data_IF_944116119950
#
_entry.id   IF_944116119950
#
_cell.length_a   1.000
_cell.length_b   1.000
_cell.length_c   1.000
_cell.angle_alpha   90.00
_cell.angle_beta   90.00
_cell.angle_gamma   90.00
#
_symmetry.space_group_name_H-M   'P 1'
#
loop_
_entity.id
_entity.type
_entity.pdbx_description
1 polymer ?
#
# COMPACT_ATOMS: atom_id res chain seq x y z
N UNK A 1 -13.84 -2.60 4.57
CA UNK A 1 -14.87 -1.61 3.64
C UNK A 1 -15.34 -0.51 4.60
N UNK A 2 -14.62 0.53 4.00
CA UNK A 2 -15.04 1.72 4.09
C UNK A 2 -15.96 2.42 4.56
N UNK A 3 -16.08 3.04 5.92
CA UNK A 3 -16.97 3.68 6.55
C UNK A 3 -17.08 4.95 5.56
N UNK A 4 -17.33 4.91 4.25
CA UNK A 4 -17.76 6.47 3.96
C UNK A 4 -19.12 6.28 4.14
N UNK A 5 -19.49 6.69 4.74
CA UNK A 5 -21.23 7.30 5.66
C UNK A 5 -22.00 7.55 3.96
N UNK A 6 -22.88 6.68 3.92
CA UNK A 6 -23.64 7.00 2.94
C UNK A 6 -23.54 5.73 1.65
N UNK A 7 -22.70 5.41 1.47
CA UNK A 7 -22.10 3.92 -0.07
C UNK A 7 -22.57 2.63 0.86
N UNK A 8 -23.38 2.55 2.10
CA UNK A 8 -23.83 0.86 1.78
C UNK A 8 -24.87 0.43 0.94
N UNK A 9 -24.46 -0.41 0.06
CA UNK A 9 -24.88 -1.48 -0.42
C UNK A 9 -25.04 -0.89 -1.86
N UNK A 10 -23.81 0.40 -2.37
CA UNK A 10 -23.61 0.76 -4.16
C UNK A 10 -22.90 -0.23 -4.22
N UNK A 11 -24.11 -0.83 -5.92
CA UNK A 11 -23.25 -1.82 -6.77
C UNK A 11 -22.79 -0.93 -8.04
N UNK A 12 -21.11 -0.82 -7.89
CA UNK A 12 -20.25 0.20 -8.56
C UNK A 12 -20.37 0.25 -10.00
N UNK A 13 -20.34 -1.70 -9.94
CA UNK A 13 -20.17 -2.16 -11.39
C UNK A 13 -21.27 -2.15 -11.86
N UNK A 14 -22.51 -2.23 -11.31
CA UNK A 14 -24.24 -1.91 -12.15
C UNK A 14 -24.20 -0.25 -12.54
N UNK A 15 -24.06 0.09 -11.68
CA UNK A 15 -24.25 1.79 -12.14
C UNK A 15 -23.19 2.32 -12.85
N UNK A 16 -22.04 1.64 -13.33
CA UNK A 16 -21.19 1.87 -14.76
C UNK A 16 -21.46 1.54 -15.57
N UNK A 17 -21.67 0.00 -15.64
CA UNK A 17 -22.12 -0.97 -16.57
C UNK A 17 -23.57 -0.36 -17.16
N UNK A 18 -24.41 0.34 -16.40
CA UNK A 18 -25.84 1.43 -16.82
C UNK A 18 -25.26 2.35 -17.38
N UNK A 19 -24.64 3.19 -17.15
CA UNK A 19 -24.07 4.23 -17.77
C UNK A 19 -23.25 4.33 -19.16
N UNK A 20 -22.49 3.34 -19.28
CA UNK A 20 -21.71 3.23 -19.91
C UNK A 20 -21.40 1.99 -21.30
N UNK A 21 -21.66 2.12 -22.36
CA UNK A 21 -21.79 0.96 -23.87
C UNK A 21 -20.45 0.04 -24.02
N UNK A 22 -19.42 0.57 -22.83
CA UNK A 22 -17.95 -0.47 -23.13
C UNK A 22 -18.32 -1.08 -22.06
N UNK A 23 -17.51 -2.52 -21.98
CA UNK A 23 -16.74 -2.86 -20.59
C UNK A 23 -16.78 -2.68 -19.37
N UNK A 24 -17.14 -2.62 -18.59
CA UNK A 24 -16.79 -2.02 -17.10
C UNK A 24 -15.92 -3.26 -16.50
N UNK A 25 -15.15 -3.18 -15.87
CA UNK A 25 -14.11 -3.74 -14.93
C UNK A 25 -14.06 -3.17 -13.71
N UNK A 26 -14.09 -4.05 -12.03
CA UNK A 26 -13.69 -3.36 -11.36
C UNK A 26 -12.88 -3.73 -10.43
N UNK A 27 -12.01 -3.17 -9.56
CA UNK A 27 -10.97 -3.60 -9.53
C UNK A 27 -10.13 -2.94 -7.68
N UNK A 28 -9.59 -3.74 -7.12
CA UNK A 28 -9.38 -3.20 -5.96
C UNK A 28 -8.31 -2.29 -6.43
N UNK A 29 -8.09 -0.84 -5.54
CA UNK A 29 -6.56 0.04 -6.20
C UNK A 29 -5.26 -0.14 -5.70
N UNK A 30 -4.92 -1.29 -4.84
CA UNK A 30 -3.87 -1.52 -4.27
C UNK A 30 -3.53 -2.65 -5.25
N UNK A 31 -5.02 -3.85 -5.60
CA UNK A 31 -4.33 -4.65 -6.34
C UNK A 31 -4.15 -4.31 -8.22
N UNK A 32 -4.73 -3.06 -8.45
CA UNK A 32 -4.13 -2.44 -9.69
C UNK A 32 -3.33 -1.83 -9.83
N UNK A 33 -2.86 -1.41 -9.16
CA UNK A 33 -1.37 -0.46 -8.17
C UNK A 33 -0.36 -1.71 -8.41
N UNK A 34 -0.29 -3.09 -8.23
CA UNK A 34 0.54 -4.17 -7.59
C UNK A 34 0.49 -5.11 -9.41
N UNK A 35 -0.60 -5.05 -10.35
CA UNK A 35 -0.37 -4.78 -11.85
C UNK A 35 0.55 -3.97 -12.66
N UNK A 36 0.10 -2.97 -12.21
CA UNK A 36 0.95 -1.35 -12.37
C UNK A 36 2.27 -1.91 -11.95
N UNK A 37 2.68 -1.88 -11.03
CA UNK A 37 4.19 -2.44 -11.07
C UNK A 37 4.66 -3.46 -11.94
N UNK A 38 4.32 -4.85 -11.49
CA UNK A 38 4.64 -5.88 -12.48
C UNK A 38 4.87 -5.63 -14.03
N UNK A 39 4.50 -4.93 -14.65
CA UNK A 39 4.56 -4.68 -15.88
C UNK A 39 5.34 -3.69 -16.47
N UNK A 40 5.58 -3.03 -15.62
CA UNK A 40 6.63 -1.56 -15.54
C UNK A 40 8.55 -2.38 -14.71
N UNK A 41 8.10 -3.30 -13.81
CA UNK A 41 9.28 -3.70 -13.32
C UNK A 41 9.81 -4.80 -14.78
N UNK A 42 11.38 -4.00 -14.62
CA UNK A 42 12.35 -5.16 -15.37
C UNK A 42 13.26 -5.86 -14.65
N UNK A 43 13.10 -5.89 -13.24
CA UNK A 43 13.77 -6.86 -12.08
C UNK A 43 12.82 -8.31 -11.80
N UNK A 44 11.52 -8.47 -12.36
CA UNK A 44 10.72 -9.25 -12.14
C UNK A 44 10.56 -10.34 -12.92
N UNK A 45 10.55 -11.52 -12.62
CA UNK A 45 10.48 -12.51 -13.57
C UNK A 45 9.21 -13.27 -13.25
N UNK A 46 8.35 -14.49 -13.98
CA UNK A 46 7.12 -15.28 -13.98
C UNK A 46 7.43 -15.75 -12.79
N UNK A 47 7.92 -16.34 -12.38
CA UNK A 47 7.74 -17.29 -11.15
C UNK A 47 8.54 -16.15 -9.65
N UNK A 48 8.47 -15.11 -9.63
CA UNK A 48 8.83 -14.33 -8.81
C UNK A 48 7.15 -13.87 -8.21
N UNK A 49 7.80 -12.83 -7.04
CA UNK A 49 6.32 -12.83 -6.07
C UNK A 49 6.33 -11.21 -5.56
N UNK A 50 5.58 -10.41 -6.35
CA UNK A 50 5.42 -9.18 -6.71
C UNK A 50 4.41 -8.59 -4.97
N UNK A 51 4.96 -7.67 -4.05
CA UNK A 51 4.09 -7.02 -3.63
C UNK A 51 3.60 -5.56 -3.98
N UNK A 52 2.96 -5.35 -3.98
CA UNK A 52 2.35 -3.51 -3.38
C UNK A 52 1.97 -3.31 -2.42
N UNK A 53 2.21 -2.39 -1.98
CA UNK A 53 2.12 -1.55 -1.08
C UNK A 53 1.37 -0.41 -0.69
N UNK A 54 -0.24 -0.25 -0.90
CA UNK A 54 -0.54 1.47 -0.84
C UNK A 54 -0.84 2.00 0.18
N UNK A 55 0.20 2.69 1.03
CA UNK A 55 0.56 3.45 2.14
C UNK A 55 -0.50 4.97 1.70
N UNK A 56 -1.34 4.85 2.25
CA UNK A 56 -2.31 6.20 1.92
C UNK A 56 -2.96 6.58 3.41
N UNK A 57 -4.33 7.18 2.97
CA UNK A 57 -4.94 7.63 4.21
C UNK A 57 -5.42 5.95 5.28
N UNK A 58 -5.40 4.75 4.16
CA UNK A 58 -5.15 3.41 4.85
C UNK A 58 -3.80 2.66 4.22
N UNK A 59 -4.11 1.54 4.84
CA UNK A 59 -2.50 0.41 4.51
C UNK A 59 -3.21 -0.36 3.10
N UNK A 60 -3.70 -0.81 2.05
CA UNK A 60 -4.03 -1.33 1.58
C UNK A 60 -2.68 -2.36 1.27
N UNK A 61 -2.78 -3.58 0.48
CA UNK A 61 -1.69 -4.57 -0.61
C UNK A 61 -2.38 -5.28 -1.79
N UNK A 62 -1.94 -5.21 -2.93
CA UNK A 62 -1.90 -6.11 -3.60
C UNK A 62 -0.61 -6.92 -4.13
N UNK A 63 -0.73 -8.25 -4.16
CA UNK A 63 -0.25 -9.22 -4.53
C UNK A 63 0.07 -9.86 -6.06
N UNK A 64 0.74 -9.65 -6.93
CA UNK A 64 1.11 -10.34 -8.23
C UNK A 64 2.11 -11.56 -7.92
N UNK A 65 1.39 -12.59 -8.63
CA UNK A 65 2.06 -14.06 -8.51
C UNK A 65 2.03 -14.45 -10.63
N UNK A 66 3.24 -14.49 -11.17
CA UNK A 66 2.77 -15.38 -12.33
C UNK A 66 1.91 -13.97 -13.39
N UNK A 67 2.74 -12.91 -13.48
CA UNK A 67 1.96 -11.86 -13.93
C UNK A 67 0.21 -11.58 -13.66
N UNK A 68 -0.13 -12.57 -12.30
CA UNK A 68 -1.70 -12.78 -12.16
C UNK A 68 -1.40 -11.98 -10.65
N UNK A 69 -3.05 -11.03 -10.13
CA UNK A 69 -3.41 -10.74 -9.51
C UNK A 69 -3.88 -11.69 -8.40
N UNK A 70 -3.24 -11.54 -7.13
CA UNK A 70 -3.95 -13.10 -6.38
C UNK A 70 -5.56 -12.58 -5.26
N UNK A 71 -6.42 -12.77 -5.87
CA UNK A 71 -7.71 -11.99 -5.23
C UNK A 71 -8.43 -12.75 -4.19
N UNK A 72 -7.96 -14.15 -3.81
CA UNK A 72 -8.31 -15.13 -2.71
C UNK A 72 -9.45 -15.22 -3.18
N UNK A 73 -10.32 -16.22 -2.01
CA UNK A 73 -11.64 -17.04 -1.79
C UNK A 73 -12.64 -15.67 -2.16
N UNK A 74 -12.60 -14.56 -1.47
CA UNK A 74 -13.64 -13.32 -1.19
C UNK A 74 -13.22 -12.09 -1.90
N UNK A 75 -12.60 -11.72 -2.52
CA UNK A 75 -11.71 -10.93 -2.91
C UNK A 75 -10.77 -9.94 -1.99
N UNK A 76 -10.57 -10.49 -1.06
CA UNK A 76 -10.02 -9.82 0.15
C UNK A 76 -8.44 -10.05 0.73
N UNK A 77 -8.02 -10.67 -0.29
CA UNK A 77 -6.66 -10.58 0.02
C UNK A 77 -5.73 -9.88 -0.37
N UNK A 78 -4.61 -10.00 0.82
CA UNK A 78 -3.81 -8.54 0.38
C UNK A 78 -4.02 -7.91 1.74
N UNK A 79 -5.29 -7.58 2.88
CA UNK A 79 -5.56 -6.85 3.63
C UNK A 79 -4.47 -6.72 5.07
N UNK A 80 -3.36 -6.55 4.14
CA UNK A 80 -2.26 -6.32 5.24
C UNK A 80 -2.47 -5.29 6.55
N UNK A 81 -3.35 -4.13 6.18
CA UNK A 81 -3.21 -3.09 7.13
C UNK A 81 -4.29 -3.67 8.39
N UNK A 82 -4.53 -4.48 7.93
CA UNK A 82 -5.89 -5.06 9.31
C UNK A 82 -4.99 -5.87 9.70
N UNK A 83 -3.61 -6.75 9.35
CA UNK A 83 -2.68 -7.32 10.35
C UNK A 83 -2.14 -6.86 11.47
N UNK A 84 -2.53 -7.53 12.60
CA UNK A 84 -2.31 -6.67 14.17
C UNK A 84 -0.19 -6.98 14.11
N UNK A 85 0.28 -5.94 14.22
CA UNK A 85 1.33 -5.78 15.09
C UNK A 85 1.86 -5.50 16.39
N UNK A 86 0.50 -5.22 17.14
CA UNK A 86 0.25 -5.08 18.92
C UNK A 86 -1.03 -5.59 18.95
N UNK A 87 -0.59 -6.55 19.55
CA UNK A 87 -2.52 -7.41 20.18
C UNK A 87 -2.96 -6.47 21.33
N UNK A 88 -2.08 -5.64 21.77
CA UNK A 88 -2.36 -4.84 22.85
C UNK A 88 -3.16 -3.83 22.61
N UNK A 89 -2.50 -3.17 21.20
CA UNK A 89 -2.82 -2.08 20.46
C UNK A 89 -3.79 -1.33 20.35
N UNK A 90 -4.09 0.05 20.09
CA UNK A 90 -5.57 1.18 19.38
C UNK A 90 -6.17 -0.31 18.78
N UNK A 91 -7.33 0.03 19.48
CA UNK A 91 -8.59 -0.71 18.50
C UNK A 91 -8.61 0.05 16.95
N UNK A 92 -8.88 -0.89 15.89
CA UNK A 92 -9.25 -0.60 14.74
C UNK A 92 -10.58 -0.82 14.22
N UNK A 93 -10.92 0.27 13.30
CA UNK A 93 -12.49 -0.02 12.96
C UNK A 93 -13.08 -1.08 12.19
N UNK A 94 -11.85 -2.06 12.00
CA UNK A 94 -12.48 -3.52 11.24
C UNK A 94 -12.68 -4.20 12.89
N UNK A 95 -12.63 -3.77 13.71
CA UNK A 95 -13.10 -4.42 14.99
C UNK A 95 -11.89 -5.24 16.10
N UNK A 96 -10.86 -5.29 15.10
CA UNK A 96 -9.74 -5.89 15.31
C UNK A 96 -8.62 -4.59 16.65
N UNK A 97 -8.00 -5.35 17.14
CA UNK A 97 -6.77 -4.48 17.77
C UNK A 97 -4.96 -4.25 17.21
N UNK A 98 -4.63 -3.37 17.52
CA UNK A 98 -3.42 -3.17 16.96
C UNK A 98 -3.25 -3.12 15.60
N UNK A 99 -3.96 -3.09 14.59
CA UNK A 99 -3.73 -3.14 13.21
C UNK A 99 -2.69 -2.40 12.15
N UNK A 100 -1.63 -2.64 11.47
CA UNK A 100 -0.67 -2.39 11.06
C UNK A 100 -1.40 -0.72 10.45
N UNK A 101 -2.15 -0.41 10.36
CA UNK A 101 -2.35 0.99 9.61
C UNK A 101 -2.83 1.80 10.91
N UNK A 102 -2.90 1.45 11.94
CA UNK A 102 -3.43 2.22 12.99
C UNK A 102 -1.85 2.77 13.67
N UNK A 103 -0.84 2.69 12.91
CA UNK A 103 0.38 2.76 13.34
C UNK A 103 1.13 3.74 12.49
N UNK A 104 0.88 2.89 10.92
CA UNK A 104 1.55 3.42 9.98
C UNK A 104 0.88 4.28 8.75
N UNK A 105 -0.49 4.22 8.83
CA UNK A 105 -1.00 5.17 7.59
C UNK A 105 -1.08 6.74 7.84
N UNK A 106 -1.38 7.45 6.98
CA UNK A 106 -0.75 8.55 6.82
C UNK A 106 -1.86 9.37 7.78
N UNK A 107 -3.00 8.79 8.05
CA UNK A 107 -4.35 9.22 8.99
C UNK A 107 -3.58 8.82 10.25
N UNK A 108 -3.08 7.91 10.72
CA UNK A 108 -2.57 7.29 11.84
C UNK A 108 -1.31 7.94 12.05
N UNK A 109 -0.36 8.15 11.63
CA UNK A 109 1.12 9.45 11.48
C UNK A 109 0.72 10.71 11.71
N UNK A 110 -0.41 11.61 11.31
CA UNK A 110 -1.02 12.41 11.52
C UNK A 110 -1.24 12.88 12.84
N UNK A 111 -2.00 11.48 13.24
CA UNK A 111 -2.94 11.45 14.59
C UNK A 111 -1.49 11.23 15.39
N UNK A 112 -0.45 11.10 15.28
CA UNK A 112 0.56 10.75 16.26
C UNK A 112 0.84 11.57 16.40
N UNK A 113 1.19 12.44 15.36
CA UNK A 113 2.19 13.65 15.10
C UNK A 113 1.49 14.56 16.33
N UNK A 114 0.36 14.58 15.60
CA UNK A 114 -0.45 15.73 16.67
C UNK A 114 -0.61 15.59 18.05
N UNK A 115 -1.09 14.86 18.46
CA UNK A 115 -0.81 14.53 19.88
C UNK A 115 0.44 14.30 20.76
N UNK A 116 1.65 14.50 20.03
CA UNK A 116 2.96 14.39 20.49
C UNK A 116 3.81 15.95 20.54
N UNK A 117 3.15 16.55 19.20
CA UNK A 117 3.40 17.96 19.22
C UNK A 117 3.54 19.23 19.87
N UNK A 118 2.33 19.16 21.01
CA UNK A 118 2.65 19.97 22.06
C UNK A 118 3.69 19.58 23.07
N UNK A 119 4.49 18.67 23.25
CA UNK A 119 5.74 18.10 23.63
C UNK A 119 6.62 18.69 23.16
N UNK A 120 6.59 19.54 21.90
CA UNK A 120 7.80 20.16 21.54
C UNK A 120 7.87 21.38 20.86
N UNK A 121 7.72 22.43 21.73
CA UNK A 121 7.64 23.61 21.33
C UNK A 121 8.58 24.08 20.15
N UNK A 122 10.20 23.32 20.08
CA UNK A 122 10.61 23.92 19.47
C UNK A 122 10.47 23.37 17.80
N UNK A 123 9.46 22.85 18.08
CA UNK A 123 9.05 22.02 15.84
C UNK A 123 8.37 23.53 15.45
N UNK A 124 9.22 23.11 14.57
CA UNK A 124 8.47 24.79 13.16
C UNK A 124 6.85 24.30 12.94
N UNK A 125 6.82 22.75 13.13
CA UNK A 125 5.52 22.25 13.03
C UNK A 125 3.96 23.17 13.63
N UNK A 126 4.36 23.63 14.53
CA UNK A 126 3.81 24.47 15.40
C UNK A 126 3.52 25.61 14.92
N UNK A 127 4.05 26.18 13.82
CA UNK A 127 3.41 26.92 12.90
C UNK A 127 2.07 26.95 11.87
N UNK A 128 1.91 25.78 11.50
CA UNK A 128 1.12 25.26 10.99
C UNK A 128 -0.27 25.35 11.43
N UNK A 129 -1.32 25.83 10.21
CA UNK A 129 -2.62 25.84 10.96
C UNK A 129 -3.66 24.49 10.79
N UNK A 130 -2.48 23.84 9.59
CA UNK A 130 -3.36 22.14 8.88
C UNK A 130 -1.78 21.28 9.05
N UNK A 131 -2.10 20.78 9.70
CA UNK A 131 -1.23 19.74 9.72
C UNK A 131 -1.52 18.27 8.97
N UNK A 132 -0.44 18.06 8.27
CA UNK A 132 -0.80 16.87 7.11
C UNK A 132 0.30 15.93 7.40
N UNK A 133 0.31 14.47 6.65
CA UNK A 133 1.69 14.00 5.99
C UNK A 133 2.43 14.98 5.42
N UNK A 134 2.45 15.18 4.15
CA UNK A 134 2.83 16.22 3.67
C UNK A 134 3.93 17.55 4.44
N UNK A 135 3.04 18.02 5.40
CA UNK A 135 3.57 19.07 6.02
C UNK A 135 4.71 18.63 7.08
N UNK A 136 4.60 17.63 7.66
CA UNK A 136 5.28 16.57 8.16
C UNK A 136 6.61 16.33 7.46
N UNK A 137 6.78 16.07 6.38
CA UNK A 137 7.51 15.86 5.36
C UNK A 137 8.70 17.04 5.30
N UNK A 138 7.43 18.05 4.34
CA UNK A 138 8.23 19.43 4.18
C UNK A 138 9.41 19.56 5.66
N UNK A 139 8.52 19.95 6.99
CA UNK A 139 9.23 20.32 8.35
C UNK A 139 10.73 19.24 8.08
N UNK A 140 10.50 18.10 7.70
CA UNK A 140 11.91 16.87 8.06
C UNK A 140 12.78 17.54 7.23
N UNK A 141 12.40 17.82 6.10
CA UNK A 141 13.19 18.25 4.67
C UNK A 141 14.15 19.39 5.38
N UNK A 142 13.29 20.06 5.80
CA UNK A 142 13.87 21.55 6.67
C UNK A 142 14.94 21.46 7.72
N UNK A 143 15.12 20.25 8.00
CA UNK A 143 15.90 20.42 9.34
C UNK A 143 15.13 19.63 10.82
N UNK A 144 13.57 20.06 10.94
CA UNK A 144 13.03 20.00 12.13
C UNK A 144 13.24 18.57 12.86
N UNK A 145 13.72 18.49 14.10
CA UNK A 145 13.77 17.50 14.91
C UNK A 145 12.73 16.38 15.48
N UNK A 146 11.82 16.88 15.56
CA UNK A 146 10.54 16.45 15.75
C UNK A 146 9.60 15.39 14.88
N UNK A 147 9.64 16.42 13.59
CA UNK A 147 9.22 15.79 12.10
C UNK A 147 10.28 14.61 11.84
N UNK A 148 11.44 15.04 11.97
CA UNK A 148 12.27 13.55 11.39
C UNK A 148 12.13 12.63 12.41
N UNK A 149 11.88 12.98 13.69
CA UNK A 149 11.87 11.63 14.66
C UNK A 149 10.36 11.11 14.24
N UNK A 150 9.30 11.78 14.09
CA UNK A 150 8.42 11.32 13.67
C UNK A 150 8.24 10.49 12.10
N UNK A 151 8.74 10.50 11.51
CA UNK A 151 8.95 9.88 10.35
C UNK A 151 9.65 9.00 10.28
N UNK A 152 10.82 8.81 11.16
CA UNK A 152 11.69 7.50 11.27
C UNK A 152 10.65 6.76 12.31
N UNK A 153 10.04 6.88 13.20
CA UNK A 153 9.07 6.19 13.91
C UNK A 153 7.84 5.64 12.99
N UNK A 154 7.27 6.17 12.16
CA UNK A 154 6.31 5.61 11.31
C UNK A 154 6.97 4.82 10.13
N UNK A 155 8.10 4.91 9.81
CA UNK A 155 8.74 4.09 8.80
C UNK A 155 9.13 2.72 9.91
N UNK A 156 9.30 2.76 11.34
CA UNK A 156 9.94 1.89 11.75
C UNK A 156 8.44 0.91 11.80
N UNK A 157 7.34 1.58 12.14
CA UNK A 157 6.07 0.12 12.09
C UNK A 157 5.98 -0.24 10.73
N UNK A 158 6.05 0.48 9.86
CA UNK A 158 5.36 -0.10 8.37
C UNK A 158 6.96 -1.29 7.96
N UNK A 159 7.93 -0.98 8.47
CA UNK A 159 8.81 -2.14 8.24
C UNK A 159 9.19 -3.29 9.27
N UNK A 160 8.22 -3.24 10.37
CA UNK A 160 7.87 -4.44 11.30
C UNK A 160 6.64 -5.21 10.37
N UNK A 161 5.58 -4.07 9.63
CA UNK A 161 4.42 -5.00 8.61
C UNK A 161 5.62 -5.41 7.56
N UNK A 162 6.08 -4.99 7.19
CA UNK A 162 7.11 -5.20 5.96
C UNK A 162 7.88 -6.76 6.56
N UNK A 163 7.93 -7.19 7.53
CA UNK A 163 8.95 -7.77 7.55
C UNK A 163 7.55 -8.96 7.75
N UNK A 164 6.55 -9.07 8.47
CA UNK A 164 5.28 -9.88 8.24
C UNK A 164 5.13 -10.45 7.02
N UNK A 165 4.88 -9.66 5.98
CA UNK A 165 4.67 -9.84 4.93
C UNK A 165 5.24 -10.39 4.19
N UNK A 166 7.00 -10.22 4.47
CA UNK A 166 8.01 -11.08 3.61
C UNK A 166 7.54 -12.39 4.34
N UNK A 167 7.17 -12.88 5.12
CA UNK A 167 7.57 -13.75 6.15
C UNK A 167 6.16 -14.73 5.94
N UNK A 168 5.14 -13.63 5.02
CA UNK A 168 4.02 -14.85 4.71
C UNK A 168 3.62 -15.31 2.98
N UNK A 169 4.50 -14.04 2.25
CA UNK A 169 4.46 -14.09 0.58
C UNK A 169 5.93 -14.71 0.14
N UNK A 170 6.94 -14.26 1.12
CA UNK A 170 8.46 -14.40 0.70
C UNK A 170 8.61 -13.73 -0.48
N UNK A 171 8.36 -12.70 -0.51
CA UNK A 171 8.12 -11.99 -2.24
C UNK A 171 9.78 -11.31 -2.77
N UNK A 172 10.53 -11.91 -3.42
CA UNK A 172 11.35 -10.74 -4.51
C UNK A 172 11.25 -9.12 -4.12
N UNK A 173 10.52 -8.86 -4.28
CA UNK A 173 9.91 -7.33 -4.45
C UNK A 173 8.64 -7.08 -3.40
N UNK A 174 9.07 -5.86 -2.44
CA UNK A 174 7.86 -4.98 -2.15
C UNK A 174 7.93 -3.24 -2.60
N UNK A 175 6.78 -2.96 -3.06
CA UNK A 175 7.09 -1.45 -3.79
C UNK A 175 6.15 -0.93 -2.83
N UNK A 176 6.33 0.27 -2.83
CA UNK A 176 5.40 2.04 -1.75
C UNK A 176 5.15 2.52 -2.56
N UNK A 177 4.10 2.87 -2.39
CA UNK A 177 3.46 3.87 -3.57
C UNK A 177 2.40 4.96 -2.25
N UNK A 178 2.12 6.11 -3.13
CA UNK A 178 1.22 6.98 -2.05
C UNK A 178 1.96 7.67 -1.49
N UNK A 179 0.54 8.87 -0.54
CA UNK A 179 1.36 9.61 0.36
C UNK A 179 2.09 9.13 1.29
N UNK A 180 2.69 8.09 1.65
CA UNK A 180 3.78 7.81 2.90
C UNK A 180 5.17 7.57 2.28
N UNK A 181 5.09 7.30 0.79
CA UNK A 181 6.56 7.42 -0.21
C UNK A 181 7.00 9.10 -0.25
N UNK A 182 6.33 9.80 0.25
CA UNK A 182 6.95 11.57 0.74
C UNK A 182 7.78 11.26 2.04
N UNK A 183 7.59 10.37 2.77
CA UNK A 183 8.95 10.57 3.58
C UNK A 183 10.36 10.18 3.46
N UNK A 184 10.82 9.97 1.79
CA UNK A 184 11.82 10.05 1.52
C UNK A 184 12.64 8.73 1.84
N UNK A 185 14.05 8.80 1.58
CA UNK A 185 14.89 8.24 2.08
C UNK A 185 15.42 7.61 3.64
N UNK A 186 14.71 9.01 4.19
CA UNK A 186 15.04 8.84 6.27
C UNK A 186 13.75 7.67 6.19
N UNK A 187 12.41 7.78 5.65
CA UNK A 187 12.02 7.02 6.33
C UNK A 187 11.70 5.07 5.76
N UNK A 188 12.67 5.34 4.02
CA UNK A 188 13.05 4.40 3.59
C UNK A 188 14.05 3.64 4.52
N UNK A 189 14.93 4.08 4.97
CA UNK A 189 16.16 3.51 5.72
C UNK A 189 15.60 3.14 7.02
N UNK A 190 14.44 3.81 7.73
CA UNK A 190 13.56 3.05 8.68
C UNK A 190 13.04 1.94 8.43
N UNK A 191 12.55 2.24 7.09
CA UNK A 191 11.78 0.92 7.07
C UNK A 191 12.86 -0.45 7.04
N UNK A 192 13.61 -0.19 6.03
CA UNK A 192 14.46 -1.43 5.54
C UNK A 192 15.33 -1.70 7.17
N UNK A 193 15.92 -0.60 8.27
CA UNK A 193 16.34 -1.16 9.05
C UNK A 193 15.72 -1.86 9.92
N UNK A 194 14.02 -1.65 10.32
CA UNK A 194 13.16 -2.46 10.64
C UNK A 194 12.76 -3.94 10.43
N UNK A 195 12.78 -3.63 9.48
CA UNK A 195 12.66 -5.09 8.46
C UNK A 195 13.67 -5.96 8.58
N UNK A 196 14.96 -5.14 8.62
CA UNK A 196 16.09 -5.89 8.59
C UNK A 196 16.11 -6.34 10.28
N UNK A 197 15.90 -6.30 11.21
CA UNK A 197 15.66 -6.69 12.26
C UNK A 197 15.06 -7.46 12.93
N UNK A 198 13.89 -8.21 11.92
CA UNK A 198 12.84 -9.16 11.94
C UNK A 198 13.00 -10.26 10.81
N UNK A 199 13.74 -10.07 10.35
CA UNK A 199 14.20 -11.49 8.89
C UNK A 199 15.21 -12.27 9.11
N UNK A 200 15.03 -13.08 8.93
CA UNK A 200 16.43 -13.91 8.45
C UNK A 200 17.25 -13.37 7.60
N UNK A 201 18.39 -13.62 8.01
CA UNK A 201 19.34 -12.50 7.07
C UNK A 201 19.90 -13.15 5.55
N UNK A 202 19.51 -14.49 5.64
CA UNK A 202 19.68 -14.99 4.00
C UNK A 202 18.08 -14.04 3.03
N UNK A 203 16.90 -14.56 3.60
CA UNK A 203 15.43 -13.67 2.87
C UNK A 203 16.09 -12.50 2.82
N UNK A 204 16.57 -11.58 4.07
CA UNK A 204 16.73 -9.75 3.48
C UNK A 204 17.43 -9.47 2.51
N UNK A 205 18.68 -10.76 2.63
CA UNK A 205 19.86 -10.20 1.42
C UNK A 205 19.23 -10.00 -0.18
N UNK A 206 18.30 -10.51 -0.46
CA UNK A 206 17.62 -10.69 -1.90
C UNK A 206 16.60 -10.08 -2.06
N UNK A 207 15.63 -9.54 -0.88
CA UNK A 207 14.95 -9.16 -0.75
C UNK A 207 14.95 -7.43 -1.66
N UNK A 208 13.69 -6.98 -2.14
CA UNK A 208 13.99 -5.63 -2.97
C UNK A 208 12.93 -4.72 -1.92
N UNK A 209 12.93 -3.56 -1.57
CA UNK A 209 11.84 -2.66 -0.88
C UNK A 209 12.53 -1.77 -1.50
N UNK A 210 11.53 -0.81 -2.14
CA UNK A 210 11.85 0.67 -2.76
C UNK A 210 10.40 1.46 -3.13
N UNK A 211 10.27 2.55 -3.08
CA UNK A 211 9.36 3.00 -3.54
C UNK A 211 8.89 3.24 -4.94
N UNK A 212 7.80 3.21 -5.84
CA UNK A 212 7.23 3.41 -7.10
C UNK A 212 7.76 4.10 -7.66
N UNK A 213 8.60 4.26 -8.91
CA UNK A 213 8.59 5.35 -9.36
C UNK A 213 7.92 5.60 -11.02
N UNK A 214 6.66 4.54 -10.66
CA UNK A 214 5.41 4.83 -12.11
C UNK A 214 4.57 6.29 -11.61
N UNK A 215 4.35 7.00 -12.53
CA UNK A 215 3.32 7.99 -12.38
C UNK A 215 2.01 7.37 -12.39
N UNK A 216 1.13 7.71 -12.00
CA UNK A 216 -0.63 7.04 -11.99
C UNK A 216 -0.36 5.92 -11.85
N UNK A 217 0.33 5.39 -11.11
CA UNK A 217 0.02 4.13 -11.19
C UNK A 217 -1.23 3.48 -11.11
N UNK A 218 -1.82 3.50 -9.91
CA UNK A 218 -3.13 2.85 -10.03
C UNK A 218 -3.92 3.07 -11.43
N UNK A 219 -4.11 4.53 -12.05
CA UNK A 219 -4.68 4.59 -13.25
C UNK A 219 -4.21 3.69 -14.34
N UNK A 220 -2.68 3.55 -14.73
CA UNK A 220 -1.96 2.81 -15.36
C UNK A 220 -2.35 0.89 -15.37
N UNK A 221 -2.21 0.37 -14.03
CA UNK A 221 -2.67 -0.90 -13.63
C UNK A 221 -4.33 -1.19 -13.77
N UNK A 222 -4.65 -0.63 -13.47
CA UNK A 222 -6.70 -0.13 -13.62
C UNK A 222 -6.89 -0.33 -15.50
N UNK A 223 -5.93 -0.09 -16.19
CA UNK A 223 -6.06 0.20 -17.46
C UNK A 223 -5.34 -1.06 -18.18
N UNK A 224 -5.00 -1.64 -17.44
CA UNK A 224 -4.21 -2.98 -17.20
C UNK A 224 -4.65 -4.00 -17.18
N UNK A 225 -5.02 -4.33 -15.92
CA UNK A 225 -6.53 -5.54 -15.49
C UNK A 225 -7.31 -5.25 -16.58
N UNK A 226 -7.87 -4.27 -17.25
CA UNK A 226 -9.26 -4.09 -18.29
C UNK A 226 -8.76 -4.66 -19.91
N UNK A 227 -7.39 -4.46 -19.88
CA UNK A 227 -6.88 -4.83 -21.48
C UNK A 227 -6.43 -6.11 -21.00
N UNK A 228 -6.44 -6.90 -19.73
CA UNK A 228 -5.82 -8.70 -19.46
C UNK A 228 -7.45 -8.94 -19.52
N UNK A 229 -8.61 -8.79 -19.14
CA UNK A 229 -9.70 -9.23 -19.07
C UNK A 229 -10.35 -9.33 -20.45
N UNK A 230 -10.12 -7.98 -21.48
CA UNK A 230 -10.42 -7.77 -22.26
C UNK A 230 -9.89 -9.27 -23.27
N UNK A 231 -8.51 -9.04 -23.75
CA UNK A 231 -7.64 -10.11 -23.96
C UNK A 231 -7.97 -11.47 -23.77
N UNK A 232 -8.32 -11.96 -22.77
CA UNK A 232 -8.48 -13.08 -21.71
C UNK A 232 -9.71 -13.82 -22.33
N UNK A 233 -11.10 -12.83 -22.85
CA UNK A 233 -12.17 -12.98 -23.41
C UNK A 233 -12.08 -13.07 -25.45
N UNK A 234 -10.99 -13.01 -25.97
CA UNK A 234 -10.77 -12.94 -27.18
C UNK A 234 -9.86 -14.18 -27.53
N UNK A 235 -9.17 -14.53 -26.72
CA UNK A 235 -8.44 -16.24 -26.80
C UNK A 235 -9.31 -17.21 -26.49
N UNK A 236 -10.66 -17.23 -25.69
CA UNK A 236 -11.96 -18.06 -25.51
C UNK A 236 -12.85 -18.09 -26.91
N UNK A 237 -12.75 -16.79 -27.58
CA UNK A 237 -13.27 -16.86 -29.01
C UNK A 237 -12.64 -17.59 -29.65
N UNK A 238 -11.32 -17.98 -30.11
CA UNK A 238 -10.56 -18.08 -31.19
C UNK A 238 -10.42 -19.94 -30.69
N UNK A 239 -10.54 -20.86 -29.83
CA UNK A 239 -10.25 -21.72 -29.68
C UNK A 239 -12.15 -22.60 -29.71
N UNK A 240 -12.94 -21.66 -29.64
CA UNK A 240 -14.38 -22.56 -29.96
C UNK A 240 -14.62 -22.25 -31.12
N UNK A 241 -13.86 -22.15 -32.01
CA UNK A 241 -13.58 -21.89 -33.42
C UNK A 241 -13.25 -22.71 -34.08
N UNK A 242 -12.31 -24.00 -33.46
CA UNK A 242 -11.85 -25.01 -34.19
C UNK A 242 -12.14 -26.23 -33.87
N UNK A 243 -13.42 -26.17 -33.14
CA UNK A 243 -13.95 -27.46 -32.62
C UNK A 243 -15.67 -27.54 -34.22
#
# INVERSE_FOLDING_TARGET
MTEFVGWEKIDIYKKLSDAFEQPVFVEHDANAGALGEWNCSANIGSDDVLVHLLASEGIGSGVVIDGKIISGYRGIFGEVGHMSINVMGARCVCGNCGCLEMYCSALAFVKDVLAELPKHPESTLNSEKKVTADTVFHHMRQGDSFALSAVKRVGRYLGYGIANIVNIYDPKEIVISDIMSGGGEVMMYAIKEAAKERLLPEVYKDLIIRYSSVEDLILYGAATVAIDKILEKIDVFYLQKEE
#
